data_IF_886245678898
#
_entry.id   IF_886245678898
#
_cell.length_a   1.000
_cell.length_b   1.000
_cell.length_c   1.000
_cell.angle_alpha   90.00
_cell.angle_beta   90.00
_cell.angle_gamma   90.00
#
_symmetry.space_group_name_H-M   'P 1'
#
loop_
_entity.id
_entity.type
_entity.pdbx_description
1 polymer ?
#
# COMPACT_ATOMS: atom_id res chain seq x y z
N UNK A 1 -22.79 3.80 9.86
CA UNK A 1 -21.40 3.42 9.09
C UNK A 1 -20.01 2.68 9.66
N UNK A 2 -19.99 1.66 8.75
CA UNK A 2 -18.56 1.06 9.17
C UNK A 2 -17.84 2.42 10.08
N UNK A 3 -16.92 1.70 10.98
CA UNK A 3 -15.88 2.60 11.15
C UNK A 3 -14.50 2.57 10.68
N UNK A 4 -14.02 3.12 10.32
CA UNK A 4 -12.79 3.68 9.38
C UNK A 4 -11.93 2.42 9.65
N UNK A 5 -11.45 1.30 9.09
CA UNK A 5 -10.94 0.49 9.16
C UNK A 5 -11.67 -0.76 9.52
N UNK A 6 -12.47 -1.08 9.82
CA UNK A 6 -13.55 -2.24 9.99
C UNK A 6 -13.49 -2.92 8.52
N UNK A 7 -13.43 -2.42 7.60
CA UNK A 7 -13.07 -3.45 6.46
C UNK A 7 -12.03 -3.75 6.33
N UNK A 8 -10.80 -3.40 6.44
CA UNK A 8 -9.26 -3.43 6.29
C UNK A 8 -9.21 -5.00 6.80
N UNK A 9 -9.58 -4.76 8.89
CA UNK A 9 -9.82 -5.70 9.46
C UNK A 9 -10.58 -7.12 9.17
N UNK A 10 -12.04 -6.95 8.49
CA UNK A 10 -12.20 -8.31 8.26
C UNK A 10 -11.43 -8.80 6.85
N UNK A 11 -11.18 -8.01 6.13
CA UNK A 11 -10.15 -8.38 4.33
C UNK A 11 -9.08 -8.90 5.66
N UNK A 12 -8.21 -8.54 6.08
CA UNK A 12 -6.99 -9.29 6.82
C UNK A 12 -7.86 -10.70 7.46
N UNK A 13 -9.16 -11.09 7.92
CA UNK A 13 -9.00 -12.26 8.87
C UNK A 13 -9.93 -12.90 7.53
N UNK A 14 -10.00 -12.21 6.47
CA UNK A 14 -10.68 -13.84 5.41
C UNK A 14 -9.64 -13.97 4.77
N UNK A 15 -8.37 -13.13 4.09
CA UNK A 15 -7.25 -13.17 3.46
C UNK A 15 -6.68 -14.55 4.35
N UNK A 16 -6.86 -14.26 5.82
CA UNK A 16 -6.27 -15.33 6.84
C UNK A 16 -6.56 -16.74 6.68
N UNK A 17 -8.54 -17.05 6.71
CA UNK A 17 -8.99 -17.84 6.61
C UNK A 17 -9.46 -18.59 5.23
N UNK A 18 -9.04 -17.76 3.92
CA UNK A 18 -9.13 -18.21 2.89
C UNK A 18 -10.76 -17.87 1.97
N UNK A 19 -10.47 -17.86 0.70
CA UNK A 19 -12.12 -17.71 -0.09
C UNK A 19 -13.14 -18.33 0.46
N UNK A 20 -12.57 -19.58 0.81
CA UNK A 20 -13.66 -20.54 0.99
C UNK A 20 -14.16 -20.25 2.00
N UNK A 21 -14.05 -19.42 3.17
CA UNK A 21 -15.08 -19.03 3.78
C UNK A 21 -15.83 -18.00 4.27
N UNK A 22 -17.13 -18.74 4.18
CA UNK A 22 -18.37 -17.70 3.75
C UNK A 22 -18.64 -16.97 5.14
N UNK A 23 -18.03 -17.00 6.07
CA UNK A 23 -18.95 -16.24 7.42
C UNK A 23 -17.67 -14.81 7.55
N UNK A 24 -16.17 -15.69 7.13
CA UNK A 24 -15.73 -14.03 6.63
C UNK A 24 -15.85 -13.52 5.44
N UNK A 25 -16.16 -14.42 4.23
CA UNK A 25 -16.79 -13.34 3.32
C UNK A 25 -18.35 -12.95 3.13
N UNK A 26 -18.83 -13.23 4.17
CA UNK A 26 -20.52 -12.45 4.18
C UNK A 26 -19.93 -11.39 5.00
N UNK A 27 -19.45 -11.22 5.89
CA UNK A 27 -18.44 -9.87 7.19
C UNK A 27 -17.98 -9.08 5.87
N UNK A 28 -17.39 -8.94 5.20
CA UNK A 28 -16.72 -8.33 4.16
C UNK A 28 -17.60 -7.76 3.83
N UNK A 29 -18.32 -8.75 2.69
CA UNK A 29 -19.62 -7.77 1.68
C UNK A 29 -20.30 -7.09 2.40
N UNK A 30 -20.91 -7.31 3.53
CA UNK A 30 -21.61 -6.53 3.99
C UNK A 30 -20.98 -5.13 4.54
N UNK A 31 -19.55 -5.22 5.59
CA UNK A 31 -19.25 -4.48 5.58
C UNK A 31 -18.55 -3.09 4.25
N UNK A 32 -18.05 -4.09 3.60
CA UNK A 32 -18.23 -3.01 2.56
C UNK A 32 -19.31 -1.92 1.35
N UNK A 33 -20.28 -3.15 1.68
CA UNK A 33 -21.23 -2.33 0.99
C UNK A 33 -21.58 -1.19 1.56
N UNK A 34 -21.90 -1.62 2.74
CA UNK A 34 -22.20 -0.26 4.53
C UNK A 34 -20.89 0.88 3.78
N UNK A 35 -19.52 0.25 3.37
CA UNK A 35 -18.95 1.63 4.11
C UNK A 35 -19.31 2.57 1.77
N UNK A 36 -20.27 1.92 1.24
CA UNK A 36 -19.79 2.62 -0.01
C UNK A 36 -18.60 1.89 -1.11
N UNK A 37 -17.36 1.02 -0.42
CA UNK A 37 -16.12 0.91 -0.68
C UNK A 37 -16.29 0.22 -2.46
N UNK A 38 -15.94 0.85 -3.97
CA UNK A 38 -15.70 0.37 -4.77
C UNK A 38 -14.45 0.19 -5.07
N UNK A 39 -13.25 0.72 -3.91
CA UNK A 39 -11.41 0.02 -4.38
C UNK A 39 -11.09 -0.06 -2.82
N UNK A 40 -10.14 -0.88 -3.07
CA UNK A 40 -9.02 -1.33 -2.26
C UNK A 40 -8.09 -1.27 -2.73
N UNK A 41 -7.24 -0.26 -1.86
CA UNK A 41 -5.64 -0.43 -1.72
C UNK A 41 -4.92 -1.50 -1.14
N UNK A 42 -4.19 -1.81 -1.63
CA UNK A 42 -3.39 -3.18 -1.59
C UNK A 42 -1.66 -2.50 -1.20
N UNK A 43 -1.52 -2.59 0.28
CA UNK A 43 0.01 -2.23 0.39
C UNK A 43 0.96 -3.29 1.37
N UNK A 44 2.05 -3.47 1.23
CA UNK A 44 2.72 -4.38 2.31
C UNK A 44 2.93 -4.16 3.24
N UNK A 45 3.14 -3.26 4.03
CA UNK A 45 2.65 -2.91 5.62
C UNK A 45 2.37 -1.86 6.03
N UNK A 46 2.62 -1.61 7.06
CA UNK A 46 1.77 -0.35 7.99
C UNK A 46 2.78 0.71 7.71
N UNK A 47 4.12 0.91 7.63
CA UNK A 47 4.38 2.12 7.30
C UNK A 47 3.64 2.61 5.80
N UNK A 48 3.24 1.66 4.79
CA UNK A 48 3.07 2.28 3.37
C UNK A 48 1.42 2.41 3.56
N UNK A 49 0.93 1.92 4.48
CA UNK A 49 -0.42 2.24 4.99
C UNK A 49 -0.50 3.94 5.25
N UNK A 50 0.28 4.03 6.31
CA UNK A 50 0.30 5.17 7.30
C UNK A 50 0.29 6.48 5.83
N UNK A 51 1.68 6.40 5.21
CA UNK A 51 1.61 7.00 3.98
C UNK A 51 1.37 7.40 3.22
N UNK A 52 0.13 6.11 2.25
CA UNK A 52 -1.11 6.81 1.63
C UNK A 52 -2.16 7.71 2.28
N UNK A 53 -2.90 7.52 3.01
CA UNK A 53 -3.50 8.54 4.11
C UNK A 53 -2.92 9.63 4.37
N UNK A 54 -1.79 9.76 4.74
CA UNK A 54 -0.88 11.13 4.80
C UNK A 54 -0.83 11.53 3.93
N UNK A 55 -0.60 11.19 2.71
CA UNK A 55 -0.49 12.05 1.50
C UNK A 55 -2.17 12.16 1.10
N UNK A 56 -2.70 11.68 1.30
CA UNK A 56 -4.15 11.59 0.68
C UNK A 56 -4.96 13.20 1.32
N UNK A 57 -4.44 12.84 2.57
CA UNK A 57 -5.31 13.91 3.83
C UNK A 57 -4.89 15.10 3.61
N UNK A 58 -3.04 15.53 3.38
CA UNK A 58 -2.69 16.34 3.11
C UNK A 58 -3.26 16.82 1.11
N UNK A 59 -4.12 16.47 0.82
CA UNK A 59 -4.63 16.62 -0.36
C UNK A 59 -6.04 16.87 -0.15
N UNK A 60 -6.62 17.23 0.91
CA UNK A 60 -7.66 17.37 1.46
C UNK A 60 -8.61 15.89 1.06
N UNK A 61 -8.58 14.86 1.07
CA UNK A 61 -9.51 13.46 0.79
C UNK A 61 -9.25 13.13 1.99
N UNK A 62 -10.31 12.26 2.30
CA UNK A 62 -10.87 11.55 2.94
C UNK A 62 -11.14 9.79 1.42
N UNK A 63 -10.07 9.28 2.09
CA UNK A 63 -10.48 7.95 1.15
C UNK A 63 -11.53 7.18 1.71
N UNK A 64 -11.54 6.82 2.53
CA UNK A 64 -12.86 6.43 3.19
C UNK A 64 -13.98 6.66 2.51
N UNK A 65 -14.51 8.32 3.26
CA UNK A 65 -15.52 8.99 2.47
C UNK A 65 -15.65 8.90 0.77
N UNK A 66 -14.55 8.84 0.10
CA UNK A 66 -14.48 8.29 -1.25
C UNK A 66 -14.76 6.83 -1.91
N UNK A 67 -14.79 5.81 -0.72
CA UNK A 67 -15.24 4.70 -1.30
C UNK A 67 -13.96 3.60 -1.44
N UNK A 68 -13.10 4.87 -0.64
CA UNK A 68 -11.35 3.76 -0.73
C UNK A 68 -11.08 3.14 0.48
N UNK A 69 -10.82 1.90 0.35
CA UNK A 69 -10.15 0.76 1.73
C UNK A 69 -8.74 0.87 1.70
N UNK A 70 -7.81 1.40 2.14
CA UNK A 70 -6.52 0.78 2.35
C UNK A 70 -6.39 -0.17 3.15
N UNK A 71 -5.37 -1.07 2.61
CA UNK A 71 -5.50 -2.67 3.48
C UNK A 71 -3.90 -2.76 3.42
N UNK A 72 -2.99 -2.64 4.17
CA UNK A 72 -1.54 -3.35 5.09
C UNK A 72 -1.80 -5.06 4.66
N UNK A 73 -1.02 -6.08 3.98
CA UNK A 73 -1.56 -7.50 3.89
C UNK A 73 -0.53 -7.95 4.52
N UNK A 74 0.38 -7.44 5.36
CA UNK A 74 1.62 -8.03 6.33
C UNK A 74 2.60 -8.68 5.09
N UNK A 75 2.45 -8.40 4.13
CA UNK A 75 4.20 -8.76 3.08
C UNK A 75 3.39 -8.96 1.80
N UNK A 76 4.54 -8.83 0.86
CA UNK A 76 3.91 -8.80 -0.67
C UNK A 76 3.42 -9.90 -1.38
N UNK A 77 3.93 -11.01 -0.78
CA UNK A 77 3.54 -12.55 -1.15
C UNK A 77 1.82 -12.96 -0.71
N UNK A 78 1.10 -11.59 0.46
CA UNK A 78 0.39 -12.30 0.73
C UNK A 78 -0.77 -11.54 -0.51
N UNK A 79 -0.49 -10.72 -1.29
CA UNK A 79 -1.26 -10.28 -2.62
C UNK A 79 -2.08 -11.86 -3.20
N UNK A 80 -1.15 -12.64 -3.65
CA UNK A 80 -1.83 -14.15 -4.13
C UNK A 80 -3.40 -14.28 -3.37
N UNK A 81 -3.21 -13.81 -2.04
CA UNK A 81 -4.53 -14.43 -1.16
C UNK A 81 -5.36 -13.30 -1.65
N UNK A 82 -5.18 -11.49 -1.48
CA UNK A 82 -5.88 -10.77 -0.86
C UNK A 82 -6.67 -10.77 -2.89
N UNK A 83 -6.01 -10.44 -3.81
CA UNK A 83 -6.48 -10.49 -5.50
C UNK A 83 -8.02 -11.66 -5.63
N UNK A 84 -7.86 -12.63 -5.30
CA UNK A 84 -9.04 -13.11 -5.57
C UNK A 84 -10.23 -12.65 -4.36
N UNK A 85 -10.45 -12.33 -3.32
CA UNK A 85 -10.88 -12.11 -2.63
C UNK A 85 -11.41 -10.48 -2.94
N UNK A 86 -11.20 -9.93 -3.98
CA UNK A 86 -11.62 -8.75 -4.17
C UNK A 86 -11.71 -8.34 -5.63
N UNK A 87 -11.59 -9.66 -6.47
CA UNK A 87 -12.40 -10.33 -8.16
C UNK A 87 -14.14 -10.59 -7.55
N UNK A 88 -14.23 -10.71 -8.89
CA UNK A 88 -15.79 -10.89 -8.95
C UNK A 88 -16.31 -12.15 -8.35
N UNK A 89 -15.50 -13.28 -7.67
CA UNK A 89 -16.15 -14.48 -6.89
C UNK A 89 -16.28 -14.05 -5.32
N UNK A 90 -15.83 -12.60 -4.94
CA UNK A 90 -15.55 -12.02 -3.75
C UNK A 90 -16.03 -11.16 -3.13
N UNK A 91 -15.22 -9.87 -3.42
CA UNK A 91 -16.29 -8.45 -3.22
C UNK A 91 -16.55 -7.78 -4.63
N UNK A 92 -15.84 -8.05 -5.17
CA UNK A 92 -16.20 -7.17 -6.99
C UNK A 92 -16.22 -5.86 -6.79
N UNK A 93 -15.10 -5.73 -6.37
CA UNK A 93 -14.43 -4.36 -6.51
C UNK A 93 -12.70 -3.97 -7.18
N UNK A 94 -12.59 -3.08 -7.51
CA UNK A 94 -11.21 -2.33 -7.86
C UNK A 94 -10.04 -2.64 -6.83
N UNK A 95 -8.96 -3.62 -7.57
CA UNK A 95 -7.80 -3.52 -6.46
C UNK A 95 -6.87 -2.56 -7.33
N UNK A 96 -5.94 -1.86 -6.66
CA UNK A 96 -5.15 -1.22 -6.60
C UNK A 96 -4.06 -1.41 -5.54
N UNK A 97 -2.42 -0.60 -5.74
CA UNK A 97 -1.60 -1.05 -4.95
C UNK A 97 -0.34 -0.50 -4.97
N UNK A 98 0.35 -0.64 -4.10
CA UNK A 98 1.77 -0.67 -4.06
C UNK A 98 2.42 -1.51 -4.10
N UNK A 99 3.82 -1.60 -4.36
CA UNK A 99 4.80 -2.85 -4.30
C UNK A 99 6.21 -2.42 -4.75
N UNK A 100 7.18 -3.05 -4.19
CA UNK A 100 8.73 -2.83 -4.26
C UNK A 100 9.09 -3.54 -5.36
N UNK A 101 10.03 -3.05 -6.30
CA UNK A 101 10.09 -3.72 -7.77
C UNK A 101 10.79 -5.05 -7.85
N UNK A 102 11.78 -5.46 -6.79
CA UNK A 102 11.87 -6.22 -6.45
C UNK A 102 10.60 -8.13 -6.01
N UNK A 103 9.69 -7.33 -5.71
CA UNK A 103 8.56 -8.00 -5.71
C UNK A 103 7.83 -7.89 -6.88
N UNK A 104 7.67 -7.82 -7.97
CA UNK A 104 7.12 -7.54 -9.30
C UNK A 104 6.85 -8.56 -9.53
N UNK A 105 7.59 -9.67 -9.79
CA UNK A 105 7.22 -11.01 -10.33
C UNK A 105 5.91 -12.24 -9.59
N UNK A 106 5.99 -11.79 -7.76
CA UNK A 106 4.94 -11.94 -7.03
C UNK A 106 3.47 -11.12 -7.67
N UNK A 107 3.38 -10.16 -7.87
CA UNK A 107 2.63 -9.06 -8.68
C UNK A 107 2.21 -9.36 -9.73
N UNK A 108 2.68 -10.12 -11.00
CA UNK A 108 2.43 -10.51 -11.75
C UNK A 108 1.61 -11.59 -12.23
N UNK A 109 2.07 -12.91 -11.00
CA UNK A 109 1.84 -14.13 -11.25
C UNK A 109 0.32 -14.09 -10.36
N UNK A 110 -0.08 -13.04 -9.09
CA UNK A 110 -0.99 -13.39 -8.89
C UNK A 110 -2.10 -12.43 -9.37
N UNK A 111 -1.91 -11.28 -10.45
CA UNK A 111 -2.78 -10.91 -11.37
C UNK A 111 -2.67 -12.03 -12.89
N UNK A 112 -2.32 -12.56 -13.03
CA UNK A 112 -2.40 -13.62 -13.73
C UNK A 112 -2.91 -14.67 -13.17
N UNK A 113 -3.47 -14.76 -12.14
CA UNK A 113 -3.86 -16.19 -11.79
C UNK A 113 -5.15 -15.30 -11.71
N UNK A 114 -5.78 -14.43 -11.68
CA UNK A 114 -7.22 -13.91 -11.03
C UNK A 114 -7.40 -13.75 -12.62
N UNK A 115 -6.99 -13.45 -13.44
CA UNK A 115 -7.78 -13.08 -15.01
C UNK A 115 -7.97 -14.12 -15.77
N UNK A 116 -7.27 -15.38 -15.38
CA UNK A 116 -7.34 -16.19 -16.13
C UNK A 116 -8.15 -18.11 -15.56
N UNK A 117 -8.59 -17.44 -14.61
CA UNK A 117 -8.77 -18.51 -13.63
C UNK A 117 -7.58 -20.00 -14.01
N UNK A 118 -7.99 -20.99 -13.11
CA UNK A 118 -7.19 -22.24 -13.07
C UNK A 118 -6.94 -23.00 -14.73
N UNK A 119 -7.27 -21.95 -15.63
CA UNK A 119 -7.36 -22.48 -17.48
C UNK A 119 -6.23 -22.41 -17.66
N UNK A 120 -4.93 -23.80 -17.69
CA UNK A 120 -3.81 -23.88 -18.32
C UNK A 120 -4.07 -23.42 -19.91
N UNK A 121 -4.03 -22.31 -21.03
CA UNK A 121 -4.04 -22.68 -22.22
C UNK A 121 -3.87 -21.77 -23.30
N UNK A 122 -3.14 -20.64 -23.44
CA UNK A 122 -2.08 -19.22 -24.14
C UNK A 122 -1.32 -18.72 -23.41
N UNK A 123 -0.07 -18.72 -24.27
CA UNK A 123 0.66 -17.59 -24.04
C UNK A 123 0.22 -16.31 -23.80
N UNK A 124 -0.72 -15.46 -22.55
CA UNK A 124 -1.27 -14.78 -22.86
C UNK A 124 -0.08 -13.46 -22.43
N UNK A 125 -0.78 -11.86 -22.69
CA UNK A 125 0.26 -10.89 -22.59
C UNK A 125 0.22 -10.71 -21.18
N UNK A 126 1.97 -10.48 -20.85
CA UNK A 126 1.83 -10.27 -19.45
C UNK A 126 1.41 -8.65 -19.02
N UNK A 127 0.87 -9.49 -17.58
CA UNK A 127 -0.17 -8.11 -17.06
C UNK A 127 1.03 -6.98 -17.18
N UNK A 128 0.76 -5.68 -17.63
CA UNK A 128 0.86 -4.41 -17.32
C UNK A 128 0.53 -4.27 -15.47
N UNK A 129 1.08 -3.93 -15.03
CA UNK A 129 0.81 -4.18 -13.48
C UNK A 129 0.52 -2.36 -13.18
N UNK A 130 0.80 -1.03 -14.11
CA UNK A 130 0.36 -0.24 -13.69
C UNK A 130 -0.73 0.02 -14.37
N UNK A 131 -0.99 -0.05 -15.55
CA UNK A 131 -2.12 -0.68 -16.49
C UNK A 131 -3.58 -1.27 -15.46
N UNK A 132 -3.02 -1.77 -14.71
CA UNK A 132 -4.07 -2.95 -13.94
C UNK A 132 -4.22 -2.30 -12.01
N UNK A 133 -3.29 -0.86 -12.01
CA UNK A 133 -3.74 -0.26 -11.15
C UNK A 133 -2.50 -0.08 -9.55
N UNK A 134 -1.31 -1.08 -10.20
CA UNK A 134 -0.26 -1.29 -9.75
C UNK A 134 1.18 -0.64 -9.52
N UNK A 135 1.58 0.08 -8.83
CA UNK A 135 2.73 0.94 -9.28
C UNK A 135 3.86 0.51 -7.94
N UNK A 136 5.27 0.39 -8.90
CA UNK A 136 6.60 -0.37 -7.97
C UNK A 136 7.00 1.27 -7.14
N UNK A 137 7.40 1.20 -6.15
CA UNK A 137 8.71 1.79 -5.59
C UNK A 137 9.93 1.35 -6.41
N UNK A 138 11.00 2.35 -6.22
CA UNK A 138 12.41 1.35 -6.93
C UNK A 138 12.75 0.28 -6.28
N UNK A 139 13.13 0.65 -4.57
CA UNK A 139 13.29 -0.10 -3.70
C UNK A 139 12.35 -0.41 -2.42
N UNK A 140 12.09 0.69 -1.75
CA UNK A 140 10.94 0.66 -0.95
C UNK A 140 10.23 2.34 -1.21
N UNK A 141 9.27 2.19 -0.19
CA UNK A 141 8.57 3.37 -0.05
C UNK A 141 9.32 4.03 0.55
N UNK A 142 9.75 4.06 1.93
CA UNK A 142 11.25 4.80 2.94
C UNK A 142 11.91 5.28 2.03
N UNK A 143 12.45 4.56 0.96
CA UNK A 143 13.34 5.40 -0.14
C UNK A 143 13.41 6.08 -0.79
N UNK A 144 11.42 6.29 -1.30
CA UNK A 144 10.95 7.04 -1.91
C UNK A 144 10.85 8.42 -1.38
N UNK A 145 10.65 7.82 0.24
CA UNK A 145 9.90 9.40 1.08
C UNK A 145 11.12 9.85 1.06
N UNK A 146 12.47 9.42 1.68
CA UNK A 146 13.41 9.81 1.72
C UNK A 146 14.02 10.28 0.67
N UNK A 147 14.14 10.67 -0.48
CA UNK A 147 14.25 11.00 -1.87
C UNK A 147 13.55 12.48 -1.89
N UNK A 148 11.95 12.70 -1.85
CA UNK A 148 12.01 13.29 -2.12
C UNK A 148 11.41 14.62 -0.91
N UNK A 149 11.78 13.82 0.33
CA UNK A 149 11.90 14.98 1.34
C UNK A 149 13.39 15.82 1.57
N UNK A 150 14.65 14.67 1.27
CA UNK A 150 15.70 15.19 1.21
C UNK A 150 16.38 14.62 3.19
N UNK A 151 17.36 14.61 3.27
CA UNK A 151 18.16 14.15 4.19
C UNK A 151 17.84 15.44 5.42
N UNK A 152 17.76 16.59 5.00
CA UNK A 152 17.57 17.23 5.83
C UNK A 152 16.34 17.62 6.48
N UNK A 153 15.08 17.17 5.46
CA UNK A 153 14.08 17.20 6.10
C UNK A 153 13.61 16.05 7.11
N UNK A 154 14.50 14.36 6.27
CA UNK A 154 13.93 13.31 7.35
C UNK A 154 14.92 14.01 8.57
N UNK A 155 15.93 14.53 8.82
CA UNK A 155 16.62 14.61 10.13
C UNK A 155 16.07 15.57 10.90
N UNK A 156 14.75 16.08 10.49
CA UNK A 156 13.87 17.45 11.07
C UNK A 156 12.84 16.37 11.74
N UNK A 157 12.17 15.04 10.78
CA UNK A 157 11.75 15.29 11.40
C UNK A 157 12.02 13.94 12.80
N UNK A 158 13.32 13.46 12.73
CA UNK A 158 14.25 12.48 13.29
C UNK A 158 13.82 13.37 14.67
N UNK A 159 14.52 14.64 14.58
CA UNK A 159 14.57 15.72 15.72
C UNK A 159 13.12 16.14 16.84
N UNK A 160 12.28 16.37 15.89
CA UNK A 160 10.54 16.31 16.36
C UNK A 160 10.13 15.48 16.88
N UNK A 161 10.54 14.22 16.47
CA UNK A 161 9.99 12.81 16.97
C UNK A 161 10.67 12.53 18.82
N UNK A 162 12.21 13.69 18.68
CA UNK A 162 12.67 13.46 19.77
C UNK A 162 13.59 11.98 19.73
N UNK A 163 14.13 12.02 18.46
CA UNK A 163 15.05 10.47 18.56
C UNK A 163 16.24 11.03 17.61
N UNK A 164 16.81 11.95 17.64
CA UNK A 164 18.11 12.61 17.29
C UNK A 164 19.07 11.90 18.26
N UNK A 165 19.34 11.73 19.17
CA UNK A 165 20.42 11.01 20.37
C UNK A 165 20.77 9.12 19.59
N UNK A 166 18.95 9.18 18.61
CA UNK A 166 19.58 7.53 18.25
C UNK A 166 19.66 7.36 17.17
N UNK A 167 19.64 8.37 16.02
CA UNK A 167 20.38 8.71 14.58
C UNK A 167 21.85 9.10 14.96
N UNK A 168 22.12 9.39 16.08
CA UNK A 168 23.52 9.94 16.23
C UNK A 168 24.52 8.67 17.15
N UNK A 169 23.47 7.46 17.69
CA UNK A 169 24.20 6.03 17.92
C UNK A 169 24.06 5.68 16.60
N UNK A 170 23.29 5.36 16.10
CA UNK A 170 23.59 4.67 14.19
C UNK A 170 25.05 5.09 13.78
N UNK A 171 24.83 6.15 13.45
CA UNK A 171 25.68 7.06 12.89
C UNK A 171 27.22 6.64 13.20
N UNK A 172 27.35 6.07 14.73
CA UNK A 172 28.77 6.05 15.51
C UNK A 172 29.26 4.23 15.17
N UNK A 173 28.01 3.65 14.65
CA UNK A 173 27.93 2.12 14.84
C UNK A 173 29.25 1.77 13.44
N UNK A 174 29.97 1.07 13.45
CA UNK A 174 30.95 0.76 12.32
C UNK A 174 30.52 0.34 11.18
N UNK A 175 30.04 -0.46 11.41
CA UNK A 175 28.80 -0.66 9.94
C UNK A 175 27.66 0.01 9.31
N UNK A 176 28.13 1.43 9.86
CA UNK A 176 27.17 2.30 8.80
C UNK A 176 28.10 3.60 8.42
N UNK A 177 29.95 3.51 8.79
CA UNK A 177 30.54 4.63 8.81
C UNK A 177 30.82 4.77 7.30
N UNK A 178 30.73 3.99 6.06
CA UNK A 178 30.80 3.62 4.45
C UNK A 178 29.45 4.11 4.05
N UNK A 179 28.15 4.16 4.77
CA UNK A 179 27.39 4.13 3.88
C UNK A 179 26.76 5.96 3.70
N UNK A 180 25.95 6.21 2.75
CA UNK A 180 25.69 7.10 2.88
C UNK A 180 24.34 7.70 3.79
N UNK A 181 24.30 9.19 3.47
CA UNK A 181 23.36 9.87 4.33
C UNK A 181 22.14 9.61 4.53
N UNK A 182 21.74 9.01 3.51
CA UNK A 182 20.08 8.67 2.75
C UNK A 182 20.21 7.01 3.46
N UNK A 183 21.30 6.15 2.98
CA UNK A 183 21.75 4.87 3.68
C UNK A 183 21.20 4.96 5.10
N UNK A 184 21.75 5.42 5.50
CA UNK A 184 21.68 5.52 7.60
C UNK A 184 20.45 5.79 7.88
N UNK A 185 20.21 6.92 7.36
CA UNK A 185 18.52 7.38 7.30
C UNK A 185 17.48 6.43 7.45
N UNK A 186 17.59 5.80 5.72
CA UNK A 186 16.88 4.24 5.72
C UNK A 186 16.82 3.44 6.85
N UNK A 187 18.17 3.17 7.29
CA UNK A 187 17.87 2.02 8.20
C UNK A 187 17.25 2.27 9.47
N UNK A 188 17.91 3.39 9.53
CA UNK A 188 17.26 4.26 11.03
C UNK A 188 16.20 4.13 11.25
N UNK A 189 15.12 4.34 10.12
CA UNK A 189 13.79 4.25 9.75
C UNK A 189 13.25 2.97 10.41
N UNK A 190 14.18 2.12 9.32
CA UNK A 190 13.70 0.65 9.64
C UNK A 190 14.46 -0.40 10.73
N UNK A 191 14.88 0.27 11.74
CA UNK A 191 15.06 -0.55 13.14
C UNK A 191 14.61 -0.73 13.91
N UNK A 192 12.96 -0.72 14.03
CA UNK A 192 11.89 -1.27 14.81
C UNK A 192 10.58 -1.29 13.77
N UNK A 193 9.87 -2.49 14.22
CA UNK A 193 8.49 -2.27 13.61
C UNK A 193 7.20 -1.46 14.47
N UNK A 194 6.81 -0.68 13.67
CA UNK A 194 6.07 0.25 14.69
C UNK A 194 6.47 1.95 14.18
N UNK A 195 7.73 1.89 14.55
CA UNK A 195 8.63 3.26 14.63
C UNK A 195 8.46 3.50 12.96
N UNK A 196 8.67 2.37 12.19
CA UNK A 196 8.57 2.94 10.71
C UNK A 196 7.35 3.55 10.55
N UNK A 197 5.97 3.16 10.59
CA UNK A 197 4.86 3.64 10.01
C UNK A 197 4.76 4.99 10.59
N UNK A 198 4.96 5.52 12.18
CA UNK A 198 4.87 6.68 12.57
C UNK A 198 6.45 7.59 11.52
N UNK A 199 7.57 7.40 11.08
CA UNK A 199 7.99 8.26 9.98
C UNK A 199 7.70 8.19 8.83
N UNK A 200 6.83 7.27 8.44
CA UNK A 200 6.42 6.81 6.93
C UNK A 200 5.43 8.21 7.04
N UNK A 201 4.57 7.98 8.18
CA UNK A 201 3.30 9.26 7.92
C UNK A 201 4.00 10.79 8.14
N UNK A 202 4.92 10.98 9.17
CA UNK A 202 5.47 12.28 9.00
C UNK A 202 6.47 12.64 7.96
N UNK A 203 6.75 11.72 7.07
CA UNK A 203 7.57 12.31 5.80
C UNK A 203 6.80 12.52 4.91
N UNK A 204 5.64 11.81 4.88
CA UNK A 204 4.45 12.05 3.74
C UNK A 204 3.81 13.27 4.22
N UNK A 205 3.66 13.79 5.53
CA UNK A 205 3.05 15.18 6.13
C UNK A 205 4.07 16.04 5.58
N UNK A 206 5.31 15.90 5.33
CA UNK A 206 6.15 17.28 4.49
C UNK A 206 6.16 17.37 3.53
N UNK A 207 5.56 15.98 2.75
CA UNK A 207 5.91 16.05 0.73
C UNK A 207 5.07 17.05 0.28
N UNK A 208 6.04 18.16 -0.57
CA UNK A 208 5.63 19.12 -1.26
C UNK A 208 4.86 18.11 -1.95
N UNK A 209 3.44 18.49 -2.51
CA UNK A 209 2.53 18.49 -3.59
C UNK A 209 3.19 17.94 -4.81
N UNK A 210 4.24 18.80 -5.28
CA UNK A 210 4.94 18.80 -6.80
C UNK A 210 6.47 18.22 -6.44
N UNK A 211 6.36 17.21 -5.29
CA UNK A 211 7.70 16.49 -5.33
C UNK A 211 7.25 15.01 -4.67
N UNK A 212 5.93 15.10 -4.85
CA UNK A 212 5.55 13.77 -3.91
C UNK A 212 5.97 12.21 -5.14
N UNK A 213 6.58 11.45 -4.45
CA UNK A 213 6.77 10.17 -5.18
C UNK A 213 5.95 9.54 -6.41
N UNK A 214 6.55 9.30 -7.51
CA UNK A 214 5.71 8.93 -8.72
C UNK A 214 4.83 7.66 -8.43
N UNK A 215 5.05 7.03 -7.66
CA UNK A 215 4.13 5.65 -7.35
C UNK A 215 3.35 6.32 -6.61
N UNK A 216 3.28 7.10 -5.55
CA UNK A 216 2.08 7.49 -4.64
C UNK A 216 1.07 8.19 -5.31
N UNK A 217 2.15 9.17 -6.29
CA UNK A 217 0.85 9.79 -7.09
C UNK A 217 0.02 9.31 -8.25
N UNK A 218 0.39 8.53 -9.06
CA UNK A 218 -0.33 7.34 -9.40
C UNK A 218 -0.98 6.38 -8.88
N UNK A 219 -0.90 6.05 -7.50
CA UNK A 219 -1.79 5.38 -6.60
C UNK A 219 -3.05 6.31 -6.37
N UNK A 220 -2.98 7.37 -6.21
CA UNK A 220 -3.37 8.50 -5.61
C UNK A 220 -4.52 8.84 -7.15
N UNK A 221 -3.94 9.37 -7.89
CA UNK A 221 -4.58 9.21 -9.42
C UNK A 221 -5.51 7.80 -9.46
N UNK A 222 -5.15 6.69 -9.63
CA UNK A 222 -5.62 5.85 -9.73
C UNK A 222 -7.05 5.61 -9.09
N UNK A 223 -6.97 5.86 -8.19
CA UNK A 223 -7.94 5.87 -6.91
C UNK A 223 -9.55 6.59 -7.22
N UNK A 224 -8.85 7.60 -8.35
CA UNK A 224 -10.45 8.73 -8.29
C UNK A 224 -11.02 8.32 -9.57
N UNK A 225 -10.38 7.68 -10.29
CA UNK A 225 -11.19 6.95 -11.53
C UNK A 225 -12.44 6.48 -11.41
N UNK A 226 -13.57 6.96 -11.00
CA UNK A 226 -14.78 5.84 -10.45
C UNK A 226 -15.49 6.11 -11.84
N UNK A 227 -15.59 4.85 -12.50
CA UNK A 227 -16.95 4.43 -13.29
C UNK A 227 -17.09 3.02 -12.92
N UNK A 228 -18.11 2.78 -12.71
CA UNK A 228 -18.55 1.13 -12.45
C UNK A 228 -18.21 0.50 -13.58
N UNK A 229 -17.81 -1.34 -13.82
CA UNK A 229 -18.28 -1.66 -15.30
C UNK A 229 -19.68 -1.60 -15.26
N UNK A 230 -20.44 -1.22 -16.30
CA UNK A 230 -22.18 -1.61 -16.37
C UNK A 230 -21.98 -2.89 -16.59
N UNK A 231 -22.95 -3.72 -15.32
CA UNK A 231 -23.44 -4.47 -15.35
C UNK A 231 -24.02 -5.11 -16.86
N UNK A 232 -23.87 -5.76 -17.70
CA UNK A 232 -24.13 -6.37 -18.77
C UNK A 232 -25.66 -7.08 -18.02
N UNK A 233 -26.91 -7.30 -18.38
CA UNK A 233 -27.59 -8.02 -18.22
C UNK A 233 -27.66 -9.13 -18.69
N UNK A 234 -27.63 -10.34 -18.24
CA UNK A 234 -27.16 -11.62 -18.90
C UNK A 234 -29.30 -12.11 -18.00
#
# INVERSE_FOLDING_TARGET
>A
MPEPGQLASVLRTWAACGLGDQVAGAAARRTGAAAGTHTVVLVEGASDHEAVLAVAAARGRDLAAEGVCVVSMGGATNVRRYLPLLGPGGLDVRAAGLYDAAEEPVFRQALAAREHGQGHGAATPRPDLARSGFFACVADLEEELIRAVGTAGVEAVVRELGESRGLATLRHQPAHRGCSPEQQLHRFLGTTSGRKARYARALAERLDPSSTPAPLERLLTATRLSAPPARSPG
#
